data_IF_014710047054
#
_entry.id   IF_014710047054
#
_cell.length_a   1.000
_cell.length_b   1.000
_cell.length_c   1.000
_cell.angle_alpha   90.00
_cell.angle_beta   90.00
_cell.angle_gamma   90.00
#
_symmetry.space_group_name_H-M   'P 1'
#
loop_
_entity.id
_entity.type
_entity.pdbx_description
1 polymer ?
#
# COMPACT_ATOMS: atom_id res chain seq x y z
N UNK A 1 72.46 16.57 58.73
CA UNK A 1 71.11 15.36 58.81
C UNK A 1 69.65 15.85 57.73
N UNK A 2 69.74 15.34 56.98
CA UNK A 2 68.63 15.23 55.65
C UNK A 2 67.60 15.79 55.58
N UNK A 3 67.49 16.90 54.60
CA UNK A 3 66.04 17.57 54.32
C UNK A 3 65.96 18.59 53.27
N UNK A 4 65.71 18.18 51.68
CA UNK A 4 65.06 18.92 51.51
C UNK A 4 65.16 18.12 49.49
N UNK A 5 64.11 17.41 49.51
CA UNK A 5 63.10 18.20 48.49
C UNK A 5 62.94 18.35 47.44
N UNK A 6 62.98 17.31 46.05
CA UNK A 6 63.13 17.70 44.67
C UNK A 6 61.54 16.82 44.33
N UNK A 7 60.42 18.09 43.68
CA UNK A 7 59.35 17.95 43.16
C UNK A 7 59.04 16.78 41.65
N UNK A 8 58.21 16.21 41.51
CA UNK A 8 57.39 14.95 40.62
C UNK A 8 57.24 16.00 39.37
N UNK A 9 58.08 15.69 38.12
CA UNK A 9 56.95 15.54 37.02
C UNK A 9 56.81 14.68 35.99
N UNK A 10 55.65 14.58 35.79
CA UNK A 10 54.90 14.26 34.49
C UNK A 10 55.59 13.17 33.33
N UNK A 11 54.88 12.08 33.65
CA UNK A 11 55.10 11.14 32.16
C UNK A 11 54.01 10.82 32.33
N UNK A 12 53.15 10.84 31.46
CA UNK A 12 51.99 10.07 30.88
C UNK A 12 52.09 8.62 30.41
N UNK A 13 51.45 7.76 30.88
CA UNK A 13 50.77 6.25 30.53
C UNK A 13 49.84 6.52 29.85
N UNK A 14 49.88 6.55 28.36
CA UNK A 14 49.31 6.19 27.09
C UNK A 14 48.16 5.07 28.22
N UNK A 15 46.70 5.08 28.63
CA UNK A 15 46.03 4.00 27.97
C UNK A 15 45.58 3.43 26.60
N UNK A 16 45.99 1.75 26.78
CA UNK A 16 45.54 1.51 25.36
C UNK A 16 43.97 1.48 25.91
N UNK A 17 43.20 1.39 24.43
CA UNK A 17 42.03 1.85 23.86
C UNK A 17 41.21 0.45 23.80
N UNK A 18 40.15 0.47 25.40
CA UNK A 18 39.50 -0.71 25.80
C UNK A 18 38.83 -1.86 24.59
N UNK A 19 39.05 -2.88 24.59
CA UNK A 19 38.75 -3.60 23.48
C UNK A 19 37.14 -3.56 23.55
N UNK A 20 36.72 -2.86 22.44
CA UNK A 20 35.33 -3.12 22.31
C UNK A 20 34.83 -4.46 22.76
N UNK A 21 33.98 -5.46 23.19
CA UNK A 21 33.96 -6.69 23.34
C UNK A 21 32.74 -6.11 22.46
N UNK A 22 32.82 -7.02 21.33
CA UNK A 22 31.88 -7.87 20.24
C UNK A 22 30.56 -8.49 20.79
N UNK A 23 29.36 -7.58 20.33
CA UNK A 23 28.16 -8.37 21.07
C UNK A 23 28.59 -9.54 20.12
N UNK A 24 28.06 -10.25 21.32
CA UNK A 24 27.61 -11.99 20.97
C UNK A 24 26.12 -11.70 20.16
N UNK A 25 26.14 -12.04 19.33
CA UNK A 25 24.71 -12.39 18.64
C UNK A 25 23.80 -13.15 19.72
N UNK A 26 23.13 -12.53 20.37
CA UNK A 26 22.04 -13.17 21.34
C UNK A 26 21.09 -14.44 20.25
N UNK A 27 21.46 -15.55 20.13
CA UNK A 27 20.26 -17.02 19.31
C UNK A 27 18.46 -16.14 19.91
N UNK A 28 17.65 -15.95 18.78
CA UNK A 28 16.47 -16.06 19.39
C UNK A 28 16.36 -17.74 19.78
N UNK A 29 15.35 -17.36 20.72
CA UNK A 29 14.99 -19.13 21.43
C UNK A 29 13.53 -18.61 21.08
N UNK A 30 12.46 -19.62 21.08
CA UNK A 30 11.30 -20.05 21.17
C UNK A 30 10.69 -20.88 22.65
N UNK A 31 10.09 -19.41 23.48
CA UNK A 31 9.61 -19.97 24.60
C UNK A 31 7.71 -19.49 24.62
N UNK A 32 7.58 -19.73 25.45
CA UNK A 32 6.02 -19.13 25.79
C UNK A 32 5.54 -18.60 27.05
N UNK A 33 5.39 -17.23 27.13
CA UNK A 33 5.16 -16.27 27.29
C UNK A 33 3.76 -15.65 27.72
N UNK A 34 2.93 -15.90 28.78
CA UNK A 34 1.55 -15.66 29.21
C UNK A 34 0.87 -16.72 28.02
N UNK A 35 0.90 -18.18 28.35
CA UNK A 35 0.44 -19.06 27.19
C UNK A 35 0.56 -18.49 25.25
N UNK A 36 1.48 -17.56 25.15
CA UNK A 36 1.70 -16.53 23.47
C UNK A 36 3.19 -17.71 23.52
N UNK A 37 3.10 -17.84 22.05
CA UNK A 37 4.64 -18.53 21.70
C UNK A 37 5.55 -17.23 21.02
N UNK A 38 6.55 -17.18 21.93
CA UNK A 38 7.30 -15.77 21.61
C UNK A 38 8.72 -16.01 21.38
N UNK A 39 9.10 -15.53 20.40
CA UNK A 39 10.82 -15.80 19.43
C UNK A 39 11.59 -14.60 19.67
N UNK A 40 12.20 -14.78 20.55
CA UNK A 40 13.27 -13.53 21.33
C UNK A 40 14.08 -13.87 21.44
N UNK A 41 15.03 -12.96 22.21
CA UNK A 41 16.62 -12.94 22.49
C UNK A 41 16.38 -12.67 24.12
N UNK A 42 16.74 -13.12 24.94
CA UNK A 42 16.74 -13.41 26.26
C UNK A 42 17.06 -12.12 26.91
N UNK A 43 17.80 -10.92 26.40
CA UNK A 43 17.46 -9.63 27.08
C UNK A 43 16.08 -8.97 26.28
N UNK A 44 15.42 -9.38 25.71
CA UNK A 44 13.84 -8.96 25.15
C UNK A 44 12.82 -9.57 25.99
N UNK A 45 12.95 -10.81 27.04
CA UNK A 45 12.54 -11.36 27.95
C UNK A 45 11.15 -10.16 28.68
N UNK A 46 12.34 -9.84 29.45
CA UNK A 46 10.91 -8.83 30.33
C UNK A 46 10.47 -7.39 29.86
N UNK A 47 10.44 -7.01 28.64
CA UNK A 47 10.18 -6.00 27.56
C UNK A 47 8.59 -6.67 27.07
N UNK A 48 8.86 -8.25 26.73
CA UNK A 48 7.47 -8.92 26.35
C UNK A 48 6.59 -9.29 27.50
N UNK A 49 7.33 -9.82 28.62
CA UNK A 49 6.23 -10.09 29.64
C UNK A 49 5.56 -8.40 30.11
N UNK A 50 6.19 -7.52 29.63
CA UNK A 50 4.85 -6.16 30.01
C UNK A 50 4.58 -6.08 29.09
N UNK A 51 4.83 -6.17 27.59
CA UNK A 51 3.69 -5.73 26.51
C UNK A 51 2.35 -6.67 26.71
N UNK A 52 2.50 -8.36 27.04
CA UNK A 52 1.44 -9.44 27.06
C UNK A 52 1.13 -8.97 28.45
N UNK A 53 1.60 -8.39 29.56
CA UNK A 53 1.01 -8.34 30.76
C UNK A 53 -0.20 -6.44 30.82
N UNK A 54 0.29 -6.30 29.63
CA UNK A 54 -0.74 -4.48 29.56
C UNK A 54 -1.44 -5.31 28.76
N UNK A 55 -1.62 -6.27 27.23
CA UNK A 55 -2.62 -6.27 27.33
C UNK A 55 -3.59 -7.51 27.78
N UNK A 56 -3.16 -8.30 29.21
CA UNK A 56 -4.33 -8.93 29.65
C UNK A 56 -5.08 -8.09 30.76
N UNK A 57 -4.79 -6.74 30.75
CA UNK A 57 -5.57 -6.06 31.87
C UNK A 57 -6.43 -4.99 31.32
N UNK A 58 -6.56 -5.41 30.15
CA UNK A 58 -7.80 -4.95 29.19
C UNK A 58 -8.57 -5.82 28.74
N UNK A 59 -9.82 -5.70 28.08
CA UNK A 59 -10.72 -7.13 27.55
C UNK A 59 -10.32 -7.09 26.15
N UNK A 60 -10.36 -6.04 25.64
CA UNK A 60 -9.42 -6.45 24.03
C UNK A 60 -8.20 -6.63 23.87
N UNK A 61 -7.23 -6.18 24.48
CA UNK A 61 -5.99 -7.23 24.80
C UNK A 61 -6.35 -8.88 25.77
N UNK A 62 -7.00 -9.11 26.24
CA UNK A 62 -7.01 -10.62 26.43
C UNK A 62 -8.15 -11.05 25.15
N UNK A 63 -8.40 -10.52 24.15
CA UNK A 63 -8.92 -10.90 23.15
C UNK A 63 -8.05 -11.18 22.33
N UNK A 64 -7.22 -10.79 21.89
CA UNK A 64 -6.06 -10.58 20.94
C UNK A 64 -5.55 -11.35 21.81
N UNK A 65 -4.72 -11.47 22.98
CA UNK A 65 -3.91 -12.66 23.20
C UNK A 65 -4.41 -14.33 23.17
N UNK A 66 -5.68 -14.17 23.32
CA UNK A 66 -6.64 -15.76 23.59
C UNK A 66 -6.44 -16.00 22.12
N UNK A 67 -6.53 -15.11 21.25
CA UNK A 67 -6.39 -15.43 19.27
C UNK A 67 -5.01 -15.75 19.50
N UNK A 68 -4.31 -15.72 19.57
CA UNK A 68 -2.49 -15.69 19.80
C UNK A 68 -2.29 -17.19 20.13
N UNK A 69 -2.97 -17.22 21.27
CA UNK A 69 -2.66 -18.48 22.16
C UNK A 69 -3.92 -19.91 20.92
N UNK A 70 -4.57 -19.26 20.68
CA UNK A 70 -5.71 -20.43 19.75
C UNK A 70 -4.88 -21.47 18.68
N UNK A 71 -4.46 -20.22 18.30
CA UNK A 71 -4.21 -20.11 16.80
C UNK A 71 -2.59 -20.48 16.51
N UNK A 72 -2.24 -20.34 17.95
CA UNK A 72 -0.51 -20.35 18.35
C UNK A 72 0.53 -20.10 17.21
N UNK A 73 -0.18 -18.44 16.86
CA UNK A 73 0.62 -17.33 16.33
C UNK A 73 2.29 -16.89 17.38
N UNK A 74 3.17 -17.20 16.18
CA UNK A 74 4.43 -16.67 17.19
C UNK A 74 4.56 -15.00 16.96
N UNK A 75 4.61 -14.51 18.32
CA UNK A 75 5.13 -13.16 18.23
C UNK A 75 6.71 -13.07 17.94
N UNK A 76 7.52 -12.15 17.61
CA UNK A 76 8.98 -12.27 17.38
C UNK A 76 9.20 -10.85 16.99
N UNK A 77 10.67 -9.42 17.40
CA UNK A 77 10.78 -8.71 17.24
C UNK A 77 11.55 -9.07 15.94
N UNK A 78 11.86 -7.66 14.81
CA UNK A 78 12.85 -7.63 14.14
C UNK A 78 12.90 -5.82 13.56
N UNK A 79 14.43 -5.37 14.21
CA UNK A 79 14.41 -3.86 13.93
C UNK A 79 14.57 -3.91 12.77
N UNK A 80 14.82 -4.68 11.65
CA UNK A 80 15.33 -4.69 10.00
C UNK A 80 13.85 -4.45 9.64
N UNK A 81 12.63 -4.41 9.94
CA UNK A 81 11.13 -4.39 9.57
C UNK A 81 10.60 -3.32 8.91
N UNK A 82 10.46 -2.79 7.81
CA UNK A 82 10.41 -1.72 7.06
C UNK A 82 8.89 -1.18 7.58
N UNK A 83 8.17 -1.81 8.63
CA UNK A 83 6.63 -1.17 8.81
C UNK A 83 7.20 -1.32 10.36
N UNK A 84 5.64 -0.75 11.35
CA UNK A 84 5.94 -0.91 12.59
C UNK A 84 5.44 -2.53 13.31
N UNK A 85 4.90 -2.94 12.69
CA UNK A 85 4.60 -4.52 12.38
C UNK A 85 3.74 -5.05 11.21
N UNK A 86 4.10 -6.56 11.49
CA UNK A 86 3.06 -7.04 10.58
C UNK A 86 3.06 -8.48 11.08
N UNK A 87 1.61 -8.88 10.16
CA UNK A 87 1.47 -10.05 10.30
C UNK A 87 1.57 -10.90 9.21
N UNK A 88 2.43 -11.58 8.99
CA UNK A 88 2.79 -12.82 8.14
C UNK A 88 1.72 -14.24 7.85
N UNK A 89 0.64 -14.44 7.29
CA UNK A 89 0.10 -15.64 7.01
C UNK A 89 0.77 -16.68 6.88
N UNK A 90 1.92 -16.84 6.21
CA UNK A 90 2.59 -18.04 5.48
C UNK A 90 3.09 -18.54 6.58
N UNK A 91 3.86 -17.73 7.54
CA UNK A 91 4.46 -18.18 9.18
C UNK A 91 3.98 -18.32 10.08
N UNK A 92 2.48 -17.96 10.14
CA UNK A 92 1.53 -17.71 10.88
C UNK A 92 2.43 -16.90 12.37
N UNK A 93 3.04 -15.73 12.19
CA UNK A 93 4.04 -14.97 12.68
C UNK A 93 3.51 -13.26 12.94
N UNK A 94 3.41 -13.01 14.30
CA UNK A 94 3.53 -11.51 14.16
C UNK A 94 4.93 -10.79 14.48
N UNK A 95 5.64 -10.11 13.77
CA UNK A 95 6.91 -9.59 14.14
C UNK A 95 6.31 -7.99 14.60
N UNK A 96 7.02 -7.56 15.31
CA UNK A 96 7.13 -5.96 15.40
C UNK A 96 8.54 -5.24 15.79
N UNK A 97 8.62 -4.62 15.05
CA UNK A 97 9.67 -3.77 15.10
C UNK A 97 9.61 -2.87 16.39
N UNK A 98 11.17 -3.19 17.08
CA UNK A 98 11.65 -2.89 18.20
C UNK A 98 12.31 -1.74 18.22
N UNK A 99 13.18 -1.07 16.87
CA UNK A 99 13.75 0.15 16.62
C UNK A 99 12.75 1.20 16.71
N UNK A 100 11.84 0.62 15.71
CA UNK A 100 10.87 1.66 15.33
C UNK A 100 9.35 2.44 16.90
N UNK A 101 9.27 1.30 17.05
CA UNK A 101 8.31 1.48 17.93
C UNK A 101 8.89 1.49 19.51
N UNK A 102 7.93 2.44 20.44
CA UNK A 102 7.94 2.47 21.92
C UNK A 102 6.75 1.72 22.45
N UNK A 103 7.17 1.33 24.42
CA UNK A 103 6.56 0.29 24.48
C UNK A 103 4.84 1.03 24.08
N UNK A 104 4.10 1.89 24.42
CA UNK A 104 2.99 2.30 24.14
C UNK A 104 2.55 2.05 22.57
N UNK A 105 3.30 1.91 21.48
CA UNK A 105 2.76 1.95 20.15
C UNK A 105 2.99 0.36 20.18
N UNK A 106 3.86 -0.32 20.93
CA UNK A 106 3.74 -2.08 20.90
C UNK A 106 2.54 -2.15 20.44
N UNK A 107 1.75 -1.49 22.24
CA UNK A 107 0.44 -2.37 22.94
C UNK A 107 -0.08 -2.45 21.76
N UNK A 108 -0.34 -1.15 21.22
CA UNK A 108 -1.88 -0.96 20.27
C UNK A 108 -1.58 -1.79 18.87
N UNK A 109 -0.14 -1.78 19.03
CA UNK A 109 0.26 -2.29 16.96
C UNK A 109 -0.10 -4.09 17.23
N UNK A 110 0.25 -4.69 18.46
CA UNK A 110 0.20 -5.67 18.81
C UNK A 110 -1.33 -6.15 18.38
N UNK A 111 -2.20 -5.48 19.10
CA UNK A 111 -3.58 -5.73 19.02
C UNK A 111 -4.25 -5.29 17.17
N UNK A 112 -3.80 -4.42 16.50
CA UNK A 112 -3.81 -4.59 15.28
C UNK A 112 -3.29 -5.49 14.24
N UNK A 113 -2.21 -5.73 14.66
CA UNK A 113 -1.58 -7.14 13.89
C UNK A 113 -2.11 -8.28 14.33
N UNK A 114 -2.61 -8.82 15.61
CA UNK A 114 -3.24 -9.73 15.94
C UNK A 114 -5.16 -9.81 15.46
N UNK A 115 -5.51 -8.52 14.89
CA UNK A 115 -6.43 -7.88 14.10
C UNK A 115 -6.68 -8.71 12.98
N UNK A 116 -5.77 -8.77 12.59
CA UNK A 116 -5.63 -9.40 11.17
C UNK A 116 -5.58 -10.93 11.41
N UNK A 117 -4.73 -11.01 12.23
CA UNK A 117 -5.06 -12.83 12.67
C UNK A 117 -6.42 -13.14 12.51
N UNK A 118 -7.19 -12.71 13.42
CA UNK A 118 -8.38 -12.83 13.35
C UNK A 118 -9.15 -12.66 12.49
N UNK A 119 -9.02 -11.34 11.43
CA UNK A 119 -9.71 -11.46 10.41
C UNK A 119 -9.35 -12.54 9.07
N UNK A 120 -8.14 -13.17 9.15
CA UNK A 120 -7.81 -14.52 8.80
C UNK A 120 -8.50 -15.96 8.73
N UNK A 121 -8.59 -15.63 9.71
CA UNK A 121 -9.59 -17.40 10.68
C UNK A 121 -11.09 -16.94 10.02
N UNK A 122 -11.19 -15.60 9.74
CA UNK A 122 -12.60 -15.39 9.82
C UNK A 122 -12.87 -15.10 7.88
N UNK A 123 -11.80 -16.17 7.67
CA UNK A 123 -12.26 -16.06 5.78
C UNK A 123 -11.17 -14.73 4.83
N UNK A 124 -10.86 -13.85 4.90
CA UNK A 124 -9.70 -12.91 5.17
C UNK A 124 -8.98 -13.53 3.88
N UNK A 125 -7.84 -14.89 3.83
CA UNK A 125 -7.32 -14.88 3.01
C UNK A 125 -7.82 -15.69 2.28
N UNK A 126 -8.89 -16.39 2.22
CA UNK A 126 -9.58 -17.40 0.93
C UNK A 126 -10.64 -16.51 0.40
N UNK A 127 -10.97 -15.60 0.91
CA UNK A 127 -11.18 -14.12 -0.06
C UNK A 127 -10.06 -13.39 -1.05
N UNK A 128 -9.05 -12.99 -0.52
CA UNK A 128 -7.53 -12.88 -1.24
C UNK A 128 -7.24 -13.65 -1.99
N UNK A 129 -6.70 -14.94 -1.81
CA UNK A 129 -6.58 -15.96 -2.74
C UNK A 129 -7.35 -16.23 -4.01
N UNK A 130 -8.87 -15.14 -4.10
CA UNK A 130 -9.60 -15.43 -5.30
C UNK A 130 -8.90 -14.12 -6.05
N UNK A 131 -9.00 -14.58 -7.18
CA UNK A 131 -8.13 -13.06 -8.86
C UNK A 131 -9.38 -12.01 -8.36
N UNK A 132 -9.18 -11.13 -7.33
CA UNK A 132 -10.29 -10.28 -7.44
C UNK A 132 -9.59 -9.43 -8.19
N UNK A 133 -11.18 -8.59 -8.65
CA UNK A 133 -10.80 -7.19 -9.66
C UNK A 133 -10.51 -5.90 -9.02
N UNK A 134 -9.77 -5.12 -9.17
CA UNK A 134 -8.76 -3.81 -9.01
C UNK A 134 -10.07 -3.12 -7.88
N UNK A 135 -11.37 -2.89 -7.93
CA UNK A 135 -12.04 -2.37 -7.34
C UNK A 135 -12.23 -3.61 -6.06
N UNK A 136 -11.90 -4.69 -6.08
CA UNK A 136 -12.78 -5.73 -4.83
C UNK A 136 -11.32 -5.56 -3.85
N UNK A 137 -10.38 -5.65 -5.08
CA UNK A 137 -9.33 -5.79 -3.57
C UNK A 137 -8.81 -3.87 -3.20
N UNK A 138 -8.66 -3.42 -3.65
CA UNK A 138 -8.75 -2.12 -3.21
C UNK A 138 -10.15 -1.90 -1.75
N UNK A 139 -11.09 -2.50 -2.00
CA UNK A 139 -12.37 -2.33 -1.35
C UNK A 139 -11.70 -3.36 -0.19
N UNK A 140 -11.67 -4.51 -0.19
CA UNK A 140 -11.27 -5.42 0.93
C UNK A 140 -9.97 -5.11 1.45
N UNK A 141 -8.82 -4.67 0.98
CA UNK A 141 -7.86 -3.93 1.48
C UNK A 141 -8.16 -2.70 2.71
N UNK A 142 -8.53 -1.68 2.10
CA UNK A 142 -8.89 -0.60 3.11
C UNK A 142 -10.09 -1.06 3.99
N UNK A 143 -10.83 -1.56 4.05
CA UNK A 143 -11.89 -2.17 4.97
C UNK A 143 -11.14 -3.36 6.28
N UNK A 144 -10.51 -4.05 5.48
CA UNK A 144 -9.24 -4.51 6.40
C UNK A 144 -8.33 -4.07 7.37
N UNK A 145 -8.08 -2.73 6.85
CA UNK A 145 -6.71 -2.15 7.68
C UNK A 145 -7.60 -1.04 8.68
N UNK A 146 -8.86 -0.37 8.19
CA UNK A 146 -9.62 0.44 8.90
C UNK A 146 -10.17 -0.28 9.98
N UNK A 147 -10.90 -1.67 10.07
CA UNK A 147 -11.11 -2.62 10.83
C UNK A 147 -10.01 -2.86 11.95
N UNK A 148 -8.92 -3.16 11.87
CA UNK A 148 -7.58 -3.25 12.46
C UNK A 148 -7.04 -1.81 13.23
N UNK A 149 -7.53 -1.00 12.85
CA UNK A 149 -7.07 0.19 13.24
C UNK A 149 -8.17 0.61 14.12
N UNK A 150 -9.67 0.44 13.61
CA UNK A 150 -10.70 0.68 14.56
C UNK A 150 -10.70 -0.34 16.45
N UNK A 151 -9.99 -1.16 16.05
CA UNK A 151 -9.68 -2.22 16.99
C UNK A 151 -8.26 -2.04 17.79
N UNK A 152 -7.38 -1.26 17.57
CA UNK A 152 -6.27 -0.51 18.30
C UNK A 152 -6.74 0.65 19.18
N UNK A 153 -7.51 1.37 18.47
CA UNK A 153 -8.44 2.52 19.01
C UNK A 153 -9.35 2.14 20.08
N UNK A 154 -10.07 0.83 20.09
CA UNK A 154 -10.54 0.84 21.74
C UNK A 154 -9.96 -0.09 22.51
N UNK A 155 -8.90 -0.77 22.26
CA UNK A 155 -7.43 -0.91 23.16
C UNK A 155 -7.12 0.08 23.97
N UNK A 156 -6.86 1.01 23.09
CA UNK A 156 -6.19 2.38 23.67
C UNK A 156 -7.53 3.06 24.70
N UNK A 157 -8.35 3.17 23.98
CA UNK A 157 -9.28 4.05 25.23
C UNK A 157 -9.42 2.74 26.20
N UNK A 158 -9.65 1.82 26.29
CA UNK A 158 -9.45 0.72 27.48
C UNK A 158 -8.12 1.32 28.52
N UNK A 159 -7.42 1.48 27.87
CA UNK A 159 -6.28 1.80 28.72
C UNK A 159 -6.19 2.89 29.36
N UNK A 160 -6.51 4.29 28.35
CA UNK A 160 -7.11 5.63 28.92
C UNK A 160 -7.73 5.31 29.82
N UNK A 161 -8.73 4.55 30.08
CA UNK A 161 -9.99 3.98 30.91
C UNK A 161 -9.32 3.69 32.32
N UNK A 162 -7.91 2.44 32.39
CA UNK A 162 -7.53 2.57 33.44
C UNK A 162 -6.13 3.54 33.88
N UNK A 163 -6.32 5.00 32.93
CA UNK A 163 -5.08 5.92 33.57
C UNK A 163 -3.83 5.77 32.68
N UNK A 164 -3.80 4.51 31.56
CA UNK A 164 -2.96 4.99 30.94
C UNK A 164 -2.94 5.47 29.60
N UNK A 165 -2.86 6.62 29.52
CA UNK A 165 -3.23 7.73 28.39
C UNK A 165 -1.77 6.99 26.86
N UNK A 166 -0.69 7.45 27.42
CA UNK A 166 0.25 6.86 26.54
C UNK A 166 -0.49 5.87 24.92
N UNK A 167 -0.64 4.42 25.02
CA UNK A 167 -1.27 4.12 23.62
C UNK A 167 -1.92 5.28 23.06
N UNK A 168 -2.92 5.61 23.68
CA UNK A 168 -4.03 6.85 22.54
C UNK A 168 -3.40 8.04 22.05
N UNK A 169 -2.20 8.77 22.81
CA UNK A 169 -1.11 9.93 22.49
C UNK A 169 -0.57 9.35 21.29
N UNK A 170 0.36 7.85 21.17
CA UNK A 170 0.79 7.30 20.06
C UNK A 170 0.07 7.01 18.96
N UNK A 171 -0.86 6.73 19.56
CA UNK A 171 -2.09 5.94 18.03
C UNK A 171 -2.46 7.41 17.08
N UNK A 172 -2.71 8.88 18.06
CA UNK A 172 -3.47 9.65 17.43
C UNK A 172 -2.17 10.38 16.65
N UNK A 173 -0.85 10.55 16.90
CA UNK A 173 0.25 10.75 15.81
C UNK A 173 0.30 10.23 14.81
N UNK A 174 -0.52 9.06 14.46
CA UNK A 174 -0.65 8.65 12.48
C UNK A 174 -2.03 8.24 12.61
N UNK A 175 -2.92 8.25 13.09
CA UNK A 175 -4.71 8.16 13.13
C UNK A 175 -5.35 9.44 13.42
N UNK A 176 -5.05 10.51 13.29
CA UNK A 176 -5.43 11.34 14.06
C UNK A 176 -7.06 12.22 13.47
N UNK A 177 -7.26 11.65 12.27
CA UNK A 177 -8.83 11.72 11.95
C UNK A 177 -9.85 11.03 12.28
N UNK A 178 -8.90 9.33 12.55
CA UNK A 178 -10.19 8.32 13.24
C UNK A 178 -10.24 9.00 14.77
N UNK A 179 -9.18 9.33 15.97
CA UNK A 179 -9.21 9.80 17.34
C UNK A 179 -10.17 10.83 17.26
N UNK A 180 -10.04 11.87 16.11
CA UNK A 180 -10.89 13.36 16.64
C UNK A 180 -12.25 12.71 16.08
N UNK A 181 -12.67 11.71 15.34
CA UNK A 181 -14.04 11.27 14.98
C UNK A 181 -14.74 10.94 15.94
N UNK A 182 -13.76 9.44 16.51
CA UNK A 182 -14.35 8.65 18.07
C UNK A 182 -14.32 9.57 19.27
N UNK A 183 -13.46 10.83 19.36
CA UNK A 183 -14.22 11.44 20.40
C UNK A 183 -14.82 12.82 20.20
N UNK A 184 -15.34 13.14 18.72
CA UNK A 184 -16.25 13.96 18.86
C UNK A 184 -18.04 13.13 18.84
N UNK A 185 -17.83 12.15 18.64
CA UNK A 185 -19.08 11.20 18.42
C UNK A 185 -19.20 9.76 19.34
N UNK A 186 -18.60 9.73 20.07
CA UNK A 186 -18.33 7.98 20.55
C UNK A 186 -18.48 7.01 19.71
N UNK A 187 -18.40 6.84 18.19
CA UNK A 187 -18.89 6.25 17.80
C UNK A 187 -17.75 5.26 16.90
N UNK A 188 -17.82 3.93 16.77
CA UNK A 188 -17.19 3.37 16.18
C UNK A 188 -16.94 3.28 14.37
N UNK A 189 -18.32 3.71 14.02
CA UNK A 189 -19.04 3.43 12.84
C UNK A 189 -17.88 4.91 12.40
N UNK A 190 -17.91 5.97 12.95
CA UNK A 190 -17.05 7.14 12.42
C UNK A 190 -15.89 7.49 12.21
N UNK A 191 -15.50 6.31 13.19
CA UNK A 191 -13.57 6.59 13.47
C UNK A 191 -13.28 5.76 12.32
N UNK A 192 -13.99 4.28 12.07
CA UNK A 192 -14.28 3.48 10.71
C UNK A 192 -14.20 4.46 9.68
N UNK A 193 -14.49 5.55 9.37
CA UNK A 193 -15.24 5.81 8.39
C UNK A 193 -13.73 7.01 8.28
N UNK A 194 -13.73 7.76 8.84
CA UNK A 194 -12.40 8.67 8.98
C UNK A 194 -10.97 8.25 8.78
N UNK A 195 -11.03 6.84 9.19
CA UNK A 195 -9.70 6.45 7.99
C UNK A 195 -9.93 6.61 6.80
N UNK A 196 -11.08 6.57 5.71
CA UNK A 196 -10.90 6.86 4.28
C UNK A 196 -10.64 8.65 4.11
N UNK A 197 -10.79 9.15 5.18
CA UNK A 197 -10.39 10.90 5.26
C UNK A 197 -8.73 11.08 5.42
N UNK A 198 -8.01 10.19 5.95
CA UNK A 198 -6.70 10.54 6.24
C UNK A 198 -5.97 10.06 4.99
N UNK A 199 -5.44 11.20 4.28
CA UNK A 199 -4.78 11.18 3.05
C UNK A 199 -3.35 10.18 2.83
N UNK A 200 -3.02 10.73 4.44
CA UNK A 200 -1.63 10.06 4.25
C UNK A 200 -1.45 8.42 4.52
N UNK A 201 -2.90 7.86 5.36
CA UNK A 201 -2.69 6.07 6.13
C UNK A 201 -3.51 6.17 4.54
N UNK A 202 -4.66 6.40 4.10
CA UNK A 202 -5.08 5.76 2.35
C UNK A 202 -4.19 5.96 1.32
N UNK A 203 -3.05 6.86 1.01
CA UNK A 203 -2.34 7.05 0.34
C UNK A 203 -0.90 5.81 0.23
N UNK A 204 -0.69 5.71 1.27
CA UNK A 204 0.83 4.44 1.86
C UNK A 204 -0.09 3.33 1.44
N UNK A 205 -1.78 3.18 1.92
CA UNK A 205 -2.33 1.79 1.62
C UNK A 205 -2.25 1.61 -0.46
N UNK A 206 -2.80 2.58 -0.80
CA UNK A 206 -2.93 2.82 -2.17
C UNK A 206 -1.16 2.44 -2.40
N UNK A 207 -0.48 3.00 -2.28
CA UNK A 207 0.74 2.61 -2.77
C UNK A 207 1.31 0.90 -2.47
N UNK A 208 1.47 0.66 -1.28
CA UNK A 208 1.11 -0.56 -0.61
C UNK A 208 0.62 -1.87 -1.00
N UNK A 209 -0.70 -1.90 -1.40
CA UNK A 209 -2.31 -2.81 -2.20
C UNK A 209 -2.33 -2.45 -3.52
N UNK A 210 -1.85 -1.06 -4.29
CA UNK A 210 -2.54 -0.73 -5.58
C UNK A 210 -1.44 -0.49 -6.33
N UNK A 211 -0.50 0.24 -6.09
CA UNK A 211 0.67 0.85 -7.05
C UNK A 211 1.78 -0.23 -7.36
N UNK A 212 2.59 -0.68 -5.86
CA UNK A 212 3.26 -2.07 -6.32
C UNK A 212 2.85 -3.26 -6.51
N UNK A 213 1.75 -3.79 -6.38
CA UNK A 213 1.36 -5.41 -6.56
C UNK A 213 1.18 -4.85 -7.76
N UNK A 214 -0.07 -3.99 -8.44
CA UNK A 214 -0.32 -3.75 -9.99
C UNK A 214 0.96 -3.85 -10.72
N UNK A 215 1.77 -2.98 -10.81
CA UNK A 215 2.86 -3.11 -11.62
C UNK A 215 4.22 -4.11 -11.43
N UNK A 216 3.84 -4.83 -10.08
CA UNK A 216 4.89 -6.37 -10.02
C UNK A 216 3.73 -6.97 -10.76
N UNK A 217 2.80 -7.31 -10.65
CA UNK A 217 1.39 -7.62 -11.39
C UNK A 217 2.20 -8.03 -13.10
N UNK A 218 2.24 -6.62 -13.70
CA UNK A 218 2.36 -5.92 -15.02
C UNK A 218 3.67 -6.86 -15.73
N UNK A 219 4.78 -6.38 -14.64
CA UNK A 219 5.65 -7.20 -15.02
C UNK A 219 6.17 -8.49 -15.20
N UNK A 220 5.08 -9.60 -14.25
CA UNK A 220 4.42 -11.26 -14.50
C UNK A 220 4.08 -11.41 -15.75
N UNK A 221 3.00 -10.55 -15.44
CA UNK A 221 1.95 -10.60 -17.19
C UNK A 221 2.46 -10.95 -18.16
N UNK A 222 3.50 -10.08 -18.16
CA UNK A 222 4.12 -9.60 -19.87
C UNK A 222 5.35 -11.00 -19.86
N UNK A 223 5.50 -11.38 -18.79
CA UNK A 223 6.38 -12.39 -18.95
C UNK A 223 5.68 -14.29 -19.05
N UNK A 224 4.22 -14.44 -18.42
CA UNK A 224 3.71 -15.50 -19.00
C UNK A 224 2.26 -15.27 -18.18
N UNK A 225 1.57 -14.94 -19.51
CA UNK A 225 0.35 -14.14 -19.85
C UNK A 225 -0.66 -15.54 -19.46
N UNK A 226 -0.68 -16.92 -19.52
CA UNK A 226 -0.88 -18.41 -19.07
C UNK A 226 -1.60 -18.59 -17.84
N UNK A 227 -0.88 -17.68 -16.70
CA UNK A 227 -1.11 -18.30 -15.46
C UNK A 227 -2.88 -17.09 -15.21
N UNK A 228 -2.87 -16.29 -15.79
CA UNK A 228 -3.79 -15.23 -15.66
C UNK A 228 -5.14 -15.47 -16.70
N UNK A 229 -5.18 -16.31 -17.49
CA UNK A 229 -6.16 -16.66 -17.84
C UNK A 229 -7.82 -17.00 -17.27
N UNK A 230 -7.69 -17.71 -16.62
CA UNK A 230 -8.86 -17.21 -15.01
C UNK A 230 -9.71 -16.13 -15.22
N UNK A 231 -10.98 -16.18 -15.22
CA UNK A 231 -11.87 -14.39 -15.00
C UNK A 231 -11.37 -13.95 -13.54
N UNK A 232 -11.76 -12.55 -13.35
CA UNK A 232 -10.94 -11.72 -11.89
C UNK A 232 -12.89 -12.27 -11.43
N UNK A 233 -12.81 -11.87 -10.53
CA UNK A 233 -14.21 -12.11 -9.09
C UNK A 233 -14.35 -11.14 -8.39
N UNK A 234 -15.38 -10.49 -8.71
CA UNK A 234 -16.03 -8.81 -7.84
C UNK A 234 -16.56 -9.59 -6.53
N UNK A 235 -16.01 -9.25 -5.52
CA UNK A 235 -16.77 -8.96 -4.12
C UNK A 235 -17.35 -7.82 -3.95
N UNK A 236 -19.05 -8.33 -3.22
CA UNK A 236 -19.78 -7.45 -2.50
C UNK A 236 -19.38 -7.32 -1.21
N UNK A 237 -19.90 -5.82 -0.27
CA UNK A 237 -19.36 -5.50 0.64
C UNK A 237 -19.87 -6.84 1.74
N UNK A 238 -21.04 -7.10 1.43
CA UNK A 238 -21.80 -8.30 2.66
C UNK A 238 -20.89 -9.47 2.56
N UNK A 239 -19.93 -9.75 1.28
CA UNK A 239 -19.19 -10.71 1.29
C UNK A 239 -17.66 -11.20 2.21
N UNK A 240 -17.27 -9.43 2.57
CA UNK A 240 -16.66 -9.04 3.43
C UNK A 240 -16.65 -8.73 4.56
N UNK A 241 -17.70 -8.35 4.92
CA UNK A 241 -18.21 -8.40 6.11
C UNK A 241 -18.28 -8.92 7.54
N UNK A 242 -17.41 -10.31 7.18
CA UNK A 242 -17.94 -11.00 8.55
C UNK A 242 -16.12 -10.95 8.84
N UNK A 243 -15.29 -10.25 8.45
CA UNK A 243 -13.84 -10.11 8.62
C UNK A 243 -13.40 -8.59 8.48
N UNK A 244 -14.80 -7.64 8.32
CA UNK A 244 -14.01 -6.09 8.13
C UNK A 244 -14.64 -5.48 9.20
N UNK A 245 -15.00 -5.91 10.25
CA UNK A 245 -16.16 -5.49 11.25
C UNK A 245 -17.34 -5.00 10.95
N UNK A 246 -18.19 -5.41 10.08
CA UNK A 246 -19.24 -4.76 9.76
C UNK A 246 -20.54 -4.34 10.96
N UNK A 247 -20.08 -5.29 11.86
CA UNK A 247 -20.71 -4.98 13.23
C UNK A 247 -21.01 -3.62 14.00
N UNK A 248 -20.01 -3.30 13.27
CA UNK A 248 -19.56 -2.20 14.24
C UNK A 248 -19.35 -0.50 13.06
N UNK A 249 -20.13 -0.74 12.54
CA UNK A 249 -20.07 0.47 10.81
C UNK A 249 -21.38 0.39 10.40
N UNK A 250 -22.31 1.81 11.34
CA UNK A 250 -23.44 1.90 10.45
C UNK A 250 -23.40 2.27 9.04
N UNK A 251 -24.21 1.35 8.00
CA UNK A 251 -24.56 1.57 7.12
C UNK A 251 -23.13 0.87 5.98
N UNK A 252 -22.40 -0.11 6.71
CA UNK A 252 -21.35 -1.03 6.09
C UNK A 252 -21.75 -0.96 5.04
N UNK A 253 -22.22 -1.36 4.07
CA UNK A 253 -22.49 -1.92 2.99
C UNK A 253 -22.57 -0.85 1.80
N UNK A 254 -23.42 0.28 2.25
CA UNK A 254 -23.35 1.26 1.63
C UNK A 254 -22.55 2.34 1.70
N UNK A 255 -21.70 2.47 2.81
CA UNK A 255 -20.34 3.31 2.65
C UNK A 255 -19.61 2.66 1.50
N UNK A 256 -19.05 1.27 2.00
CA UNK A 256 -18.56 0.46 0.90
C UNK A 256 -18.15 0.57 -0.33
N UNK A 257 -19.97 1.29 -1.01
CA UNK A 257 -20.31 1.27 -2.02
C UNK A 257 -20.12 2.90 -2.57
N UNK A 258 -19.53 3.85 -1.38
CA UNK A 258 -19.76 5.20 -1.63
C UNK A 258 -18.06 5.83 -2.56
N UNK A 259 -18.38 7.26 -3.19
CA UNK A 259 -17.26 7.35 -3.76
C UNK A 259 -16.23 7.29 -2.69
N UNK A 260 -15.93 8.12 -1.63
CA UNK A 260 -15.63 8.33 -0.37
C UNK A 260 -14.42 6.78 0.01
N UNK A 261 -15.49 5.62 0.00
CA UNK A 261 -14.60 4.38 -0.08
C UNK A 261 -13.85 4.03 -0.97
N UNK A 262 -14.40 4.19 -2.30
CA UNK A 262 -13.63 3.74 -3.45
C UNK A 262 -13.07 4.62 -3.85
N UNK A 263 -12.70 5.93 -3.77
CA UNK A 263 -12.03 6.92 -4.59
C UNK A 263 -10.48 6.71 -4.60
N UNK A 264 -9.38 6.83 -5.51
CA UNK A 264 -8.32 7.15 -5.60
C UNK A 264 -7.18 8.09 -5.96
N UNK A 265 -5.89 8.21 -5.79
CA UNK A 265 -5.40 9.38 -6.52
C UNK A 265 -5.29 8.57 -8.01
N UNK A 266 -5.26 9.95 -8.66
CA UNK A 266 -5.31 9.97 -10.32
C UNK A 266 -4.17 8.35 -10.62
N UNK A 267 -2.92 8.81 -9.80
CA UNK A 267 -2.13 8.13 -10.26
C UNK A 267 -2.33 6.41 -10.45
N UNK A 268 -2.64 5.96 -8.46
CA UNK A 268 -3.02 4.67 -8.47
C UNK A 268 -3.89 4.19 -9.96
N UNK A 269 -5.25 5.14 -9.59
CA UNK A 269 -5.92 4.84 -10.76
C UNK A 269 -5.40 4.48 -12.51
N UNK A 270 -4.56 5.18 -12.69
CA UNK A 270 -3.75 5.05 -13.99
C UNK A 270 -2.98 3.82 -14.31
N UNK A 271 -2.23 3.44 -13.18
CA UNK A 271 -1.52 2.10 -12.64
C UNK A 271 -2.39 0.82 -13.01
N UNK A 272 -3.83 0.85 -12.41
CA UNK A 272 -4.83 0.02 -12.90
C UNK A 272 -5.67 0.37 -14.60
N UNK A 273 -5.35 1.09 -14.97
CA UNK A 273 -5.85 1.14 -16.30
C UNK A 273 -4.44 0.69 -17.40
N UNK A 274 -3.29 0.59 -16.68
CA UNK A 274 -2.11 0.09 -17.27
C UNK A 274 -2.30 -1.09 -17.60
N UNK A 275 -2.37 -1.43 -16.33
CA UNK A 275 -2.46 -3.07 -15.78
C UNK A 275 -3.51 -3.96 -16.93
N UNK A 276 -4.89 -3.06 -16.92
CA UNK A 276 -6.22 -3.51 -17.84
C UNK A 276 -5.39 -3.77 -19.29
N UNK A 277 -5.01 -2.50 -19.98
CA UNK A 277 -4.24 -2.28 -21.27
C UNK A 277 -3.11 -3.84 -21.19
N UNK A 278 -2.32 -4.09 -20.56
CA UNK A 278 -1.43 -4.97 -20.41
C UNK A 278 -2.59 -6.29 -21.00
N UNK A 279 -3.43 -6.67 -20.18
CA UNK A 279 -4.32 -7.54 -19.88
C UNK A 279 -5.10 -7.73 -20.99
N UNK A 280 -5.92 -6.39 -21.68
CA UNK A 280 -5.85 -6.89 -23.25
C UNK A 280 -5.25 -7.31 -23.93
N UNK A 281 -4.28 -6.29 -23.86
CA UNK A 281 -3.20 -6.56 -25.40
C UNK A 281 -2.49 -8.32 -25.24
N UNK A 282 -3.10 -9.12 -24.10
CA UNK A 282 -2.57 -10.22 -24.30
C UNK A 282 -3.62 -10.68 -24.23
N UNK A 283 -4.87 -10.61 -24.53
CA UNK A 283 -5.76 -11.50 -24.99
C UNK A 283 -7.04 -12.39 -23.70
N UNK A 284 -6.37 -11.36 -22.53
CA UNK A 284 -7.39 -11.80 -21.20
C UNK A 284 -8.64 -10.44 -21.76
N UNK A 285 -9.59 -11.26 -20.89
CA UNK A 285 -10.51 -10.31 -20.33
C UNK A 285 -10.29 -9.17 -19.65
N UNK A 286 -10.66 -7.92 -19.74
CA UNK A 286 -10.25 -6.89 -19.19
C UNK A 286 -11.22 -6.80 -17.88
N UNK A 287 -10.62 -6.13 -16.99
CA UNK A 287 -11.09 -5.80 -15.42
C UNK A 287 -11.79 -4.10 -15.82
N UNK A 288 -13.41 -4.67 -15.83
CA UNK A 288 -14.33 -3.51 -15.94
C UNK A 288 -14.69 -2.80 -14.88
N UNK A 289 -14.23 -3.27 -13.52
CA UNK A 289 -14.58 -2.98 -11.91
C UNK A 289 -13.46 -1.25 -11.82
N UNK A 290 -12.79 -1.48 -12.49
CA UNK A 290 -11.54 -0.20 -13.16
C UNK A 290 -12.35 0.87 -13.55
N UNK A 291 -13.58 0.81 -14.32
CA UNK A 291 -14.29 2.10 -14.63
C UNK A 291 -15.18 2.93 -13.59
N UNK A 292 -15.76 1.72 -12.33
CA UNK A 292 -16.29 2.49 -11.41
C UNK A 292 -15.17 2.83 -10.36
N UNK A 293 -14.26 3.46 -10.33
CA UNK A 293 -13.38 3.30 -9.45
C UNK A 293 -12.85 5.12 -9.56
N UNK A 294 -13.57 5.80 -8.22
CA UNK A 294 -13.59 7.20 -8.74
C UNK A 294 -12.16 7.71 -8.51
N UNK A 295 -11.94 9.07 -9.07
CA UNK A 295 -10.76 9.62 -8.38
C UNK A 295 -10.89 10.76 -6.94
N UNK A 296 -10.08 10.45 -6.48
CA UNK A 296 -9.95 11.81 -5.61
C UNK A 296 -9.65 13.18 -5.74
N UNK A 297 -10.58 14.48 -5.67
CA UNK A 297 -10.56 15.58 -5.95
C UNK A 297 -9.46 16.32 -4.75
N UNK A 298 -8.94 16.67 -5.81
CA UNK A 298 -7.49 17.43 -5.18
C UNK A 298 -7.87 19.30 -4.72
N UNK A 299 -8.91 19.26 -5.32
CA UNK A 299 -9.89 20.75 -5.15
C UNK A 299 -8.88 21.37 -3.66
N UNK A 300 -8.41 22.45 -3.58
CA UNK A 300 -7.96 23.24 -2.57
C UNK A 300 -8.07 22.36 -1.01
N UNK A 301 -7.67 20.63 -1.50
CA UNK A 301 -6.77 19.99 -0.68
C UNK A 301 -5.65 19.66 -0.50
N UNK A 302 -4.67 20.38 -0.10
CA UNK A 302 -3.25 20.51 0.17
C UNK A 302 -2.46 19.20 1.03
N UNK A 303 -2.98 18.46 1.90
CA UNK A 303 -3.27 17.40 1.85
C UNK A 303 -3.07 15.89 1.20
N UNK A 304 -4.53 15.90 0.25
CA UNK A 304 -4.64 15.15 -0.69
C UNK A 304 -3.33 15.45 -1.90
N UNK A 305 -3.09 16.79 -2.19
CA UNK A 305 -2.36 17.23 -3.51
C UNK A 305 -0.76 16.75 -3.39
N UNK A 306 -0.36 17.08 -1.66
CA UNK A 306 0.92 16.62 -1.19
C UNK A 306 1.02 14.93 -1.23
N UNK A 307 0.51 13.85 -0.46
CA UNK A 307 0.20 12.84 -0.71
C UNK A 307 -0.06 12.16 -2.44
N UNK A 308 -0.81 12.60 -3.23
CA UNK A 308 -0.48 12.57 -4.85
C UNK A 308 0.92 12.56 -5.31
N UNK A 309 1.77 13.46 -5.00
CA UNK A 309 3.05 14.05 -5.57
C UNK A 309 3.68 13.19 -4.91
N UNK A 310 3.66 12.83 -3.31
CA UNK A 310 4.61 11.77 -3.35
C UNK A 310 4.26 10.45 -3.71
N UNK A 311 3.22 10.14 -3.92
CA UNK A 311 2.79 8.67 -4.74
C UNK A 311 3.75 9.00 -6.00
N UNK A 312 3.34 9.75 -6.66
CA UNK A 312 4.31 9.70 -8.30
C UNK A 312 5.78 9.66 -7.79
N UNK A 313 6.13 10.26 -6.77
CA UNK A 313 7.64 10.22 -6.44
C UNK A 313 8.37 9.00 -6.07
N UNK A 314 7.36 8.40 -5.56
CA UNK A 314 8.07 7.13 -4.75
C UNK A 314 7.53 6.11 -5.85
N UNK A 315 5.90 5.84 -6.55
CA UNK A 315 6.24 5.44 -7.84
C UNK A 315 8.22 5.47 -8.72
N UNK A 316 8.42 6.67 -9.27
CA UNK A 316 9.39 6.61 -10.01
C UNK A 316 10.75 5.95 -9.34
N UNK A 317 10.79 6.29 -8.38
CA UNK A 317 12.07 5.44 -7.41
C UNK A 317 11.83 3.93 -7.09
N UNK A 318 10.59 3.27 -6.88
CA UNK A 318 10.16 1.66 -6.83
C UNK A 318 10.54 1.23 -7.96
N UNK A 319 10.42 1.96 -9.24
CA UNK A 319 10.25 0.81 -10.79
C UNK A 319 11.53 1.64 -11.16
N UNK A 320 12.35 2.61 -10.98
CA UNK A 320 13.92 2.99 -11.12
C UNK A 320 13.32 3.53 -12.73
N UNK A 321 11.96 4.12 -13.01
CA UNK A 321 11.87 4.80 -13.77
C UNK A 321 12.63 5.92 -14.87
N UNK A 322 13.34 6.87 -14.02
CA UNK A 322 14.59 7.30 -14.05
C UNK A 322 15.61 6.90 -14.72
N UNK A 323 16.24 5.74 -14.47
CA UNK A 323 17.34 4.71 -15.44
C UNK A 323 17.43 4.99 -16.73
N UNK A 324 18.20 5.96 -17.27
CA UNK A 324 18.54 5.32 -18.42
C UNK A 324 19.26 3.79 -19.63
N UNK A 325 18.94 3.51 -18.12
CA UNK A 325 20.16 1.44 -18.74
C UNK A 325 19.07 0.38 -18.61
N UNK A 326 17.98 0.40 -19.43
CA UNK A 326 17.09 -0.83 -19.48
C UNK A 326 15.82 -1.08 -20.12
N UNK A 327 15.64 -1.70 -21.02
CA UNK A 327 14.52 -1.85 -21.47
C UNK A 327 13.12 -0.57 -21.92
N UNK A 328 13.49 0.04 -23.12
CA UNK A 328 13.69 1.97 -22.93
C UNK A 328 12.19 2.17 -23.05
N UNK A 329 11.26 1.23 -23.59
CA UNK A 329 9.48 1.65 -24.30
C UNK A 329 8.68 1.47 -23.02
N UNK A 330 8.82 0.18 -22.89
CA UNK A 330 7.74 -0.08 -21.53
C UNK A 330 8.12 0.77 -20.54
N UNK A 331 9.24 1.25 -19.88
CA UNK A 331 9.18 2.03 -18.73
C UNK A 331 9.29 3.39 -19.22
N UNK A 332 9.63 3.92 -20.25
CA UNK A 332 8.94 5.42 -20.67
C UNK A 332 7.82 5.87 -20.83
N UNK A 333 6.87 5.20 -21.26
CA UNK A 333 5.69 5.36 -21.36
C UNK A 333 4.95 5.49 -20.06
N UNK A 334 5.09 4.24 -19.35
CA UNK A 334 4.88 4.71 -17.81
C UNK A 334 5.17 6.02 -16.92
N UNK A 335 6.33 6.42 -17.32
CA UNK A 335 7.02 7.63 -17.31
C UNK A 335 6.14 8.42 -17.77
N UNK A 336 5.71 8.43 -18.66
CA UNK A 336 5.05 9.94 -19.46
C UNK A 336 3.89 9.91 -18.93
N UNK A 337 2.89 8.61 -19.07
CA UNK A 337 1.63 8.57 -17.97
C UNK A 337 1.79 9.20 -16.68
N UNK A 338 3.09 9.14 -15.99
CA UNK A 338 3.20 9.82 -14.55
C UNK A 338 3.06 11.41 -14.32
N UNK A 339 4.43 11.61 -15.61
CA UNK A 339 4.28 12.94 -15.82
C UNK A 339 2.87 14.20 -15.90
N UNK A 340 2.13 13.29 -16.96
CA UNK A 340 0.70 13.66 -17.20
C UNK A 340 0.06 13.81 -15.97
N UNK A 341 0.14 13.03 -15.34
CA UNK A 341 -0.83 12.96 -14.05
C UNK A 341 -0.63 14.00 -13.06
N UNK A 342 0.74 14.01 -12.91
CA UNK A 342 1.65 15.50 -12.23
C UNK A 342 0.84 16.64 -12.69
N UNK A 343 1.08 16.91 -14.18
CA UNK A 343 0.29 17.92 -14.40
C UNK A 343 -1.26 17.95 -13.94
N UNK A 344 -2.23 16.78 -14.45
CA UNK A 344 -3.14 17.12 -14.25
C UNK A 344 -3.37 17.59 -12.63
N UNK A 345 -2.71 16.22 -11.39
CA UNK A 345 -2.77 17.06 -10.18
C UNK A 345 -3.03 18.45 -10.04
N UNK A 346 -2.10 19.24 -10.44
CA UNK A 346 -1.22 20.21 -10.70
C UNK A 346 -2.66 21.26 -11.08
N UNK A 347 -3.28 20.95 -12.35
CA UNK A 347 -4.44 21.95 -12.08
C UNK A 347 -5.60 21.82 -11.48
N UNK A 348 -5.65 20.29 -11.02
CA UNK A 348 -7.28 19.95 -10.59
C UNK A 348 -7.03 20.82 -8.59
N UNK A 349 -5.98 21.12 -8.50
CA UNK A 349 -6.00 21.39 -7.21
C UNK A 349 -5.93 22.97 -7.42
N UNK A 350 -5.83 23.60 -8.59
CA UNK A 350 -5.76 24.60 -8.31
C UNK A 350 -7.39 25.40 -9.23
N UNK A 351 -8.74 24.42 -9.06
CA UNK A 351 -9.96 24.10 -9.37
C UNK A 351 -9.63 24.30 -10.83
N UNK A 352 -9.14 23.99 -11.59
CA UNK A 352 -8.98 23.94 -12.59
C UNK A 352 -8.42 22.37 -13.99
N UNK A 353 -8.46 22.40 -15.14
CA UNK A 353 -8.43 21.41 -16.11
C UNK A 353 -7.40 21.60 -16.95
N UNK A 354 -6.53 20.25 -17.13
CA UNK A 354 -5.71 20.58 -17.94
C UNK A 354 -6.14 19.51 -19.10
N UNK A 355 -6.39 19.96 -20.21
CA UNK A 355 -6.63 19.37 -21.19
C UNK A 355 -5.81 18.74 -22.28
N UNK A 356 -4.57 19.38 -22.24
CA UNK A 356 -2.90 18.90 -22.75
C UNK A 356 -2.36 17.95 -22.06
N UNK A 357 -2.88 17.92 -20.88
CA UNK A 357 -2.01 16.75 -19.89
C UNK A 357 -2.98 15.58 -20.19
N UNK A 358 -4.32 15.79 -20.22
CA UNK A 358 -5.46 14.97 -20.28
C UNK A 358 -4.77 13.89 -21.36
N UNK A 359 -5.05 14.90 -22.52
CA UNK A 359 -4.55 14.29 -24.12
C UNK A 359 -2.83 13.14 -23.85
N UNK A 360 -2.63 13.95 -23.24
CA UNK A 360 -0.82 13.31 -23.07
C UNK A 360 -1.47 12.18 -22.22
N UNK A 361 -1.67 12.02 -21.21
CA UNK A 361 -1.93 11.04 -20.77
C UNK A 361 -2.50 10.12 -21.71
N UNK A 362 -3.50 10.09 -22.40
CA UNK A 362 -4.25 9.47 -23.43
C UNK A 362 -3.63 8.87 -24.26
N UNK A 363 -2.43 9.48 -24.54
CA UNK A 363 -1.21 9.32 -25.73
C UNK A 363 -0.25 8.36 -24.98
N UNK A 364 0.12 8.74 -23.89
CA UNK A 364 0.44 7.22 -23.11
C UNK A 364 0.42 6.34 -22.75
N UNK A 365 -0.76 6.26 -22.77
CA UNK A 365 -1.31 5.22 -22.73
C UNK A 365 -1.74 4.16 -23.98
N UNK A 366 -1.82 5.58 -24.99
CA UNK A 366 -1.90 4.69 -26.04
C UNK A 366 -0.61 4.05 -26.88
N UNK A 367 0.10 4.94 -26.53
CA UNK A 367 1.77 4.19 -27.05
C UNK A 367 2.07 3.02 -26.11
N UNK A 368 2.15 3.02 -24.71
CA UNK A 368 1.86 1.69 -23.93
C UNK A 368 0.94 0.67 -24.93
N UNK A 369 0.10 0.66 -25.21
CA UNK A 369 -0.66 -0.51 -25.52
C UNK A 369 0.23 -1.05 -26.75
N UNK A 370 0.86 -0.28 -27.80
CA UNK A 370 1.32 -0.18 -29.03
C UNK A 370 2.61 -1.05 -28.82
N UNK A 371 3.20 -0.28 -28.11
CA UNK A 371 4.41 -1.17 -27.83
C UNK A 371 4.09 -2.35 -27.04
N UNK A 372 3.25 -2.80 -26.45
CA UNK A 372 3.18 -4.31 -25.68
C UNK A 372 2.35 -5.05 -27.18
N UNK A 373 1.47 -4.57 -27.86
CA UNK A 373 1.43 -5.48 -28.85
C UNK A 373 2.28 -5.51 -29.93
N UNK A 374 3.40 -5.22 -30.26
CA UNK A 374 4.12 -4.99 -31.51
C UNK A 374 3.53 -4.04 -32.78
N UNK A 375 2.49 -3.95 -32.46
CA UNK A 375 1.82 -2.39 -33.84
C UNK A 375 2.77 -1.32 -33.15
N UNK A 376 3.61 -0.92 -34.19
CA UNK A 376 4.34 0.31 -34.29
C UNK A 376 3.14 0.81 -34.63
N UNK A 377 2.69 2.21 -34.34
CA UNK A 377 1.81 3.56 -34.89
C UNK A 377 2.76 4.00 -36.45
N UNK A 378 2.51 3.75 -37.34
CA UNK A 378 2.95 4.35 -38.49
C UNK A 378 2.42 5.71 -38.34
N UNK A 379 3.79 6.50 -37.69
CA UNK A 379 3.52 7.92 -38.07
C UNK A 379 3.86 8.21 -39.68
N UNK A 380 2.22 8.49 -39.75
CA UNK A 380 1.80 9.17 -40.86
C UNK A 380 2.91 10.55 -40.90
N UNK A 381 4.01 10.22 -41.62
CA UNK A 381 4.60 11.44 -42.19
C UNK A 381 3.70 11.72 -43.16
N UNK A 382 3.08 13.18 -42.90
CA UNK A 382 2.69 14.16 -43.82
C UNK A 382 3.80 14.87 -44.66
N UNK A 383 4.34 13.61 -45.86
CA UNK A 383 5.09 14.29 -46.98
C UNK A 383 4.33 14.89 -47.72
N UNK A 384 4.38 16.25 -48.44
CA UNK A 384 3.72 16.44 -49.30
C UNK A 384 4.63 16.10 -50.89
N UNK A 385 4.08 15.05 -50.93
CA UNK A 385 4.56 14.66 -52.46
C UNK A 385 4.20 15.65 -53.80
N UNK A 386 5.41 16.43 -54.05
CA UNK A 386 4.77 17.46 -55.19
C UNK A 386 6.61 16.65 -56.15
N UNK A 387 5.57 16.40 -57.14
CA UNK A 387 6.17 16.11 -58.80
C UNK A 387 5.42 15.44 -60.06
N UNK A 388 5.94 15.19 -60.93
CA UNK A 388 4.23 15.78 -61.99
C UNK A 388 4.37 14.72 -62.92
N UNK A 389 3.48 14.24 -63.88
CA UNK A 389 2.79 13.84 -64.45
C UNK A 389 3.93 13.07 -65.73
N UNK A 390 3.87 12.05 -66.31
CA UNK A 390 3.49 11.64 -68.06
C UNK A 390 2.63 10.43 -68.03
N UNK A 391 1.80 10.68 -69.12
CA UNK A 391 0.93 9.96 -69.89
C UNK A 391 1.64 8.41 -70.27
N UNK A 392 0.78 7.26 -70.86
CA UNK A 392 0.42 7.22 -71.58
C UNK A 392 -0.49 5.64 -71.49
N UNK A 393 -1.80 5.42 -72.45
CA UNK A 393 -2.15 4.00 -73.20
C UNK A 393 -2.15 2.78 -72.50
N UNK A 394 -3.66 2.47 -72.91
CA UNK A 394 -4.51 1.82 -73.74
C UNK A 394 -5.40 1.01 -72.86
N UNK A 395 -6.65 1.52 -72.66
CA UNK A 395 -7.98 0.96 -73.65
C UNK A 395 -8.23 -0.59 -73.88
N UNK A 396 -8.93 -1.30 -73.02
CA UNK A 396 -9.63 -1.83 -73.58
C UNK A 396 -11.52 -1.55 -73.51
N UNK A 397 -12.13 -2.03 -74.16
CA UNK A 397 -13.51 -1.03 -74.16
C UNK A 397 -14.76 -2.22 -73.24
N UNK A 398 -15.78 -1.41 -73.44
CA UNK A 398 -16.89 -2.04 -72.89
C UNK A 398 -18.04 -2.71 -74.29
N UNK A 399 -18.73 -3.60 -73.77
CA UNK A 399 -19.90 -3.58 -74.65
C UNK A 399 -20.90 -3.90 -73.84
N UNK A 400 -21.99 -3.11 -73.82
CA UNK A 400 -22.98 -3.17 -73.39
C UNK A 400 -23.84 -3.55 -74.52
N UNK A 401 -24.92 -4.87 -74.36
CA UNK A 401 -26.35 -4.88 -75.04
C UNK A 401 -27.33 -5.92 -74.43
N UNK A 402 -28.30 -5.15 -73.37
CA UNK A 402 -29.91 -5.05 -73.67
C UNK A 402 -30.57 -6.28 -74.12
N UNK A 403 -31.46 -6.51 -73.42
CA UNK A 403 -32.51 -7.02 -73.89
C UNK A 403 -32.53 -8.62 -73.89
N UNK A 404 -33.13 -9.46 -73.40
CA UNK A 404 -34.57 -9.81 -72.18
C UNK A 404 -34.53 -10.73 -71.47
#
# INVERSE_FOLDING_TARGET
>A
MTSSKTPASLLAKTEEPGTLLSGQDETKELCTIHGVQVRIKPSEKEKVEKLLGALEAIPTGRTALKTLQEDKTTLSFDSALDTKGAYYPDKNEIVLNDALLNMDSMKFVLVHEARHRKQSSLGKDKCRQQRLDAASDLMIGRAIEADADVEALIACKEWEALGDKGPLEELAKGRKAMVEAYNKTHSLSDAFKAWYADELTVGKYERLYGILPYMSKMKRLDKNPYKWRFPLVSAEPKDIAPFCGADRVEGFEEFLNSDQARQVHAQTKTVFELYNLLREAKGLKPDTSIQGIPTRDLTNNPEAKTQADALIAQAFKDFNLNSDNGTEGFRSHIADAFNAVKKINNACFKGSRDNEAEKELETAKKNFFAHITGKKEQKHTNTPANTPLFQSFLAIKGKNSRHN
#
